data_IF_690438881910
#
_entry.id   IF_690438881910
#
_cell.length_a   1.000
_cell.length_b   1.000
_cell.length_c   1.000
_cell.angle_alpha   90.00
_cell.angle_beta   90.00
_cell.angle_gamma   90.00
#
_symmetry.space_group_name_H-M   'P 1'
#
loop_
_entity.id
_entity.type
_entity.pdbx_description
1 polymer ?
#
# COMPACT_ATOMS: atom_id res chain seq x y z
N UNK A 1 -5.03 -11.77 18.25
CA UNK A 1 -5.34 -11.97 17.16
C UNK A 1 -7.11 -11.36 16.99
N UNK A 2 -7.32 -10.79 16.19
CA UNK A 2 -8.82 -10.00 16.21
C UNK A 2 -10.56 -11.43 15.91
N UNK A 3 -9.66 -12.53 15.16
CA UNK A 3 -10.51 -13.12 14.52
C UNK A 3 -10.30 -14.30 14.58
N UNK A 4 -10.44 -15.12 16.02
CA UNK A 4 -10.33 -15.90 16.31
C UNK A 4 -9.11 -17.14 16.04
N UNK A 5 -8.26 -17.29 15.10
CA UNK A 5 -7.34 -17.97 15.12
C UNK A 5 -5.86 -17.91 15.79
N UNK A 6 -5.79 -18.59 16.22
CA UNK A 6 -4.57 -19.09 17.76
C UNK A 6 -3.57 -19.04 17.34
N UNK A 7 -2.42 -19.51 15.80
CA UNK A 7 -1.41 -19.92 15.89
C UNK A 7 -0.65 -18.43 15.15
N UNK A 8 0.20 -17.73 15.50
CA UNK A 8 0.74 -16.88 14.88
C UNK A 8 2.09 -17.05 13.62
N UNK A 9 2.43 -18.12 13.67
CA UNK A 9 3.36 -18.72 13.08
C UNK A 9 3.23 -18.40 11.71
N UNK A 10 2.16 -18.26 11.21
CA UNK A 10 1.99 -17.67 9.78
C UNK A 10 2.19 -16.09 9.34
N UNK A 11 2.75 -15.24 10.40
CA UNK A 11 2.97 -14.28 10.21
C UNK A 11 4.65 -13.61 9.85
N UNK A 12 5.08 -15.18 10.34
CA UNK A 12 6.47 -14.80 10.59
C UNK A 12 7.04 -15.83 9.01
N UNK A 13 6.16 -15.90 7.82
CA UNK A 13 7.17 -17.02 6.59
C UNK A 13 6.99 -15.51 6.08
N UNK A 14 8.13 -15.59 5.54
CA UNK A 14 8.67 -15.09 4.31
C UNK A 14 8.99 -15.49 2.67
N UNK A 15 8.48 -14.91 1.51
CA UNK A 15 8.99 -15.52 0.17
C UNK A 15 10.41 -15.11 0.03
N UNK A 16 11.05 -16.22 -0.67
CA UNK A 16 12.02 -15.83 -0.99
C UNK A 16 12.56 -16.78 -2.04
N UNK A 17 13.32 -15.34 -2.93
CA UNK A 17 13.64 -16.20 -4.54
C UNK A 17 14.64 -17.28 -4.06
N UNK A 18 14.89 -17.86 -5.07
CA UNK A 18 15.92 -18.98 -5.75
C UNK A 18 17.42 -18.28 -6.32
N UNK A 19 17.23 -17.24 -6.37
CA UNK A 19 18.49 -16.79 -7.34
C UNK A 19 19.15 -15.42 -6.55
N UNK A 20 18.42 -14.62 -5.39
CA UNK A 20 18.78 -13.59 -4.99
C UNK A 20 18.14 -13.17 -3.51
N UNK A 21 19.05 -12.98 -2.54
CA UNK A 21 18.18 -12.58 -1.30
C UNK A 21 17.21 -10.52 -1.66
N UNK A 22 15.70 -11.10 -0.85
CA UNK A 22 15.27 -9.89 -1.40
C UNK A 22 15.55 -8.85 -0.53
N UNK A 23 15.63 -7.59 -0.75
CA UNK A 23 15.84 -7.04 0.58
C UNK A 23 15.13 -6.59 1.39
N UNK A 24 15.17 -5.93 2.71
CA UNK A 24 14.20 -5.77 3.51
C UNK A 24 13.47 -4.52 3.30
N UNK A 25 12.08 -4.42 3.23
CA UNK A 25 11.06 -3.23 2.89
C UNK A 25 10.90 -2.52 3.95
N UNK A 26 11.78 -0.86 3.22
CA UNK A 26 11.86 0.09 3.70
C UNK A 26 11.00 0.84 2.97
N UNK A 27 9.28 1.29 3.97
CA UNK A 27 8.66 2.15 3.30
C UNK A 27 9.44 4.05 2.96
N UNK A 28 10.05 3.99 3.83
CA UNK A 28 10.94 5.42 3.42
C UNK A 28 11.96 5.25 2.09
N UNK A 29 12.34 4.37 1.83
CA UNK A 29 13.16 4.47 0.93
C UNK A 29 12.62 4.08 -0.78
N UNK A 30 10.99 3.38 -0.36
CA UNK A 30 10.25 3.78 -1.10
C UNK A 30 9.46 4.60 -1.78
N UNK A 31 9.24 5.64 -0.64
CA UNK A 31 8.62 7.07 -0.64
C UNK A 31 9.79 8.04 -1.77
N UNK A 32 10.76 7.70 -1.03
CA UNK A 32 12.43 8.44 -1.48
C UNK A 32 12.17 8.67 -2.48
N UNK A 33 12.01 7.38 -3.51
CA UNK A 33 12.22 6.63 -4.76
C UNK A 33 11.39 7.23 -5.53
N UNK A 34 9.92 7.39 -4.58
CA UNK A 34 8.93 7.85 -5.25
C UNK A 34 8.46 9.54 -5.20
N UNK A 35 9.46 9.53 -5.09
CA UNK A 35 9.57 11.77 -4.20
C UNK A 35 9.07 12.35 -6.15
N UNK A 36 8.37 13.49 -5.89
CA UNK A 36 7.67 14.11 -6.94
C UNK A 36 6.99 12.99 -8.29
N UNK A 37 6.68 11.33 -7.25
CA UNK A 37 6.10 10.83 -8.74
C UNK A 37 4.50 10.45 -8.00
N UNK A 38 4.03 10.27 -9.04
CA UNK A 38 2.30 9.49 -8.68
C UNK A 38 2.90 7.39 -9.32
N UNK A 39 2.18 6.75 -8.18
CA UNK A 39 2.46 5.37 -8.25
C UNK A 39 0.86 5.01 -8.36
N UNK A 40 0.18 4.26 -9.19
CA UNK A 40 -1.09 3.60 -9.15
C UNK A 40 -0.96 2.22 -9.14
N UNK A 41 -2.10 1.12 -8.43
CA UNK A 41 -2.16 0.24 -8.17
C UNK A 41 -3.68 0.11 -8.89
N UNK A 42 -3.63 -1.18 -9.93
CA UNK A 42 -4.87 -1.63 -11.12
C UNK A 42 -5.21 -2.89 -10.33
N UNK A 43 -6.70 -3.02 -9.94
CA UNK A 43 -7.22 -4.72 -9.30
C UNK A 43 -7.37 -4.48 -8.21
N UNK A 44 -7.60 -6.02 -7.09
CA UNK A 44 -8.42 -6.50 -6.38
C UNK A 44 -7.26 -6.84 -5.00
N UNK A 45 -5.98 -6.75 -4.83
CA UNK A 45 -5.45 -7.29 -4.11
C UNK A 45 -4.36 -6.41 -3.56
N UNK A 46 -4.15 -4.94 -3.77
CA UNK A 46 -3.50 -4.50 -3.29
C UNK A 46 -3.40 -3.33 -2.53
N UNK A 47 -4.39 -3.12 -1.65
CA UNK A 47 -5.12 -2.69 -0.99
C UNK A 47 -4.41 -2.08 0.19
N UNK A 48 -3.47 -3.38 0.80
CA UNK A 48 -2.94 -3.48 1.73
C UNK A 48 -1.47 -2.63 1.53
N UNK A 49 -0.61 -2.18 -0.01
CA UNK A 49 0.18 -1.41 -0.25
C UNK A 49 -0.03 -0.10 0.72
N UNK A 50 -1.51 0.39 -0.12
CA UNK A 50 -1.64 1.74 0.72
C UNK A 50 -1.69 2.05 2.10
N UNK A 51 -1.91 1.02 3.20
CA UNK A 51 -2.01 1.20 4.53
C UNK A 51 -0.58 1.24 5.13
N UNK A 52 0.09 -0.04 4.27
CA UNK A 52 1.72 0.08 4.47
C UNK A 52 2.43 1.29 4.22
N UNK A 53 2.40 2.04 3.63
CA UNK A 53 2.76 3.29 3.07
C UNK A 53 2.57 4.29 4.23
N UNK A 54 1.32 3.83 4.32
CA UNK A 54 0.37 5.19 5.55
C UNK A 54 1.30 4.48 7.32
N UNK A 55 1.67 3.56 7.31
CA UNK A 55 1.93 3.65 8.69
C UNK A 55 3.43 4.04 9.13
N UNK A 56 4.37 3.87 7.45
CA UNK A 56 5.49 4.76 7.93
C UNK A 56 5.35 6.64 7.47
N UNK A 57 4.34 6.72 7.80
CA UNK A 57 4.46 8.30 7.75
C UNK A 57 4.12 8.90 9.21
N UNK A 58 4.47 9.17 10.49
CA UNK A 58 3.96 9.24 11.81
C UNK A 58 3.08 10.32 11.75
N UNK A 59 3.53 11.56 11.03
CA UNK A 59 2.76 12.56 11.46
C UNK A 59 1.38 12.21 10.51
N UNK A 60 0.31 12.71 11.31
CA UNK A 60 -0.60 13.09 10.53
C UNK A 60 -0.99 13.89 9.17
N UNK A 61 -0.63 15.60 9.24
CA UNK A 61 -0.51 16.12 8.76
C UNK A 61 0.53 16.15 7.49
N UNK A 62 1.07 15.13 7.39
CA UNK A 62 2.13 14.80 6.44
C UNK A 62 1.45 13.76 5.29
N UNK A 63 0.50 13.41 5.62
CA UNK A 63 -0.31 12.36 4.64
C UNK A 63 -1.91 12.62 4.64
N UNK A 64 -2.63 12.86 3.33
CA UNK A 64 -3.85 12.39 3.07
C UNK A 64 -4.21 11.76 2.09
N UNK A 65 -5.72 11.51 2.85
CA UNK A 65 -6.50 9.88 2.07
C UNK A 65 -7.50 10.40 1.70
N UNK A 66 -7.57 10.23 0.60
CA UNK A 66 -8.80 10.97 0.02
C UNK A 66 -9.57 9.11 -1.02
N UNK A 67 -10.50 8.93 -0.60
CA UNK A 67 -11.54 7.89 -1.35
C UNK A 67 -12.80 8.26 -2.30
N UNK A 68 -12.62 7.77 -3.44
CA UNK A 68 -13.42 8.20 -4.62
C UNK A 68 -14.61 6.35 -4.81
N UNK A 69 -15.54 6.55 -4.64
CA UNK A 69 -16.22 5.52 -4.45
C UNK A 69 -17.48 6.07 -5.81
N UNK A 70 -17.39 5.00 -7.00
CA UNK A 70 -18.36 5.13 -7.87
C UNK A 70 -19.58 3.39 -7.79
N UNK A 71 -20.34 3.70 -8.38
CA UNK A 71 -21.14 2.30 -8.43
C UNK A 71 -20.40 1.20 -8.44
N UNK A 72 -19.82 1.10 -9.21
CA UNK A 72 -18.82 -0.37 -10.02
C UNK A 72 -17.20 -0.25 -9.70
N UNK A 73 -16.81 0.99 -9.25
CA UNK A 73 -15.31 1.02 -9.26
C UNK A 73 -15.53 2.22 -7.63
N UNK A 74 -13.72 1.96 -7.42
CA UNK A 74 -13.45 2.89 -6.39
C UNK A 74 -11.71 2.94 -6.59
N UNK A 75 -11.78 4.51 -6.13
CA UNK A 75 -10.23 4.98 -5.80
C UNK A 75 -9.84 5.46 -5.19
N UNK A 76 -8.70 5.14 -4.43
CA UNK A 76 -7.95 5.44 -3.27
C UNK A 76 -6.70 6.30 -3.77
N UNK A 77 -7.07 7.32 -2.90
CA UNK A 77 -6.12 8.42 -3.32
C UNK A 77 -5.05 8.65 -1.96
N UNK A 78 -3.67 8.16 -2.01
CA UNK A 78 -2.62 8.54 -0.79
C UNK A 78 -2.10 9.09 -0.74
N UNK A 79 -1.81 10.77 -0.58
CA UNK A 79 -1.09 11.97 -1.03
C UNK A 79 0.24 11.79 0.26
N UNK A 80 1.33 11.55 0.16
CA UNK A 80 2.83 11.35 1.09
C UNK A 80 3.43 12.88 1.18
N UNK A 81 2.97 14.00 1.51
CA UNK A 81 3.20 15.64 1.80
C UNK A 81 4.36 16.04 1.66
N UNK A 82 5.15 15.65 2.33
CA UNK A 82 6.81 15.48 2.48
C UNK A 82 7.31 14.88 1.65
N UNK A 83 7.05 14.04 0.87
CA UNK A 83 8.00 13.29 -0.18
C UNK A 83 7.07 14.21 -1.19
N UNK A 84 6.12 14.92 -1.56
CA UNK A 84 5.41 15.05 -2.79
C UNK A 84 5.02 13.69 -3.37
N UNK A 85 4.71 12.64 -2.89
CA UNK A 85 4.26 11.26 -3.48
C UNK A 85 3.10 10.85 -3.33
N UNK A 86 2.22 10.28 -4.77
CA UNK A 86 1.25 10.12 -4.66
C UNK A 86 1.08 8.73 -5.05
N UNK A 87 0.29 7.49 -4.20
CA UNK A 87 -0.01 6.30 -4.50
C UNK A 87 -1.90 6.09 -4.53
N UNK A 88 -1.71 5.88 -5.55
CA UNK A 88 -3.24 5.65 -5.93
C UNK A 88 -3.44 4.08 -5.91
N UNK A 89 -5.35 3.60 -5.58
CA UNK A 89 -5.04 2.35 -5.83
C UNK A 89 -6.74 2.60 -6.69
N UNK A 90 -6.68 1.74 -7.73
CA UNK A 90 -7.98 1.94 -8.88
C UNK A 90 -8.41 0.64 -8.23
N UNK A 91 -9.75 0.13 -8.21
CA UNK A 91 -10.78 -1.03 -8.17
C UNK A 91 -11.86 -0.75 -9.00
N UNK A 92 -11.85 -1.60 -10.25
CA UNK A 92 -13.25 -1.87 -11.32
C UNK A 92 -13.11 -3.26 -10.84
N UNK A 93 -14.58 -3.50 -11.28
CA UNK A 93 -15.42 -4.50 -11.09
C UNK A 93 -15.63 -4.91 -12.48
N UNK A 94 -15.09 -5.69 -12.90
CA UNK A 94 -15.27 -6.72 -14.59
C UNK A 94 -16.38 -7.16 -14.45
N UNK A 95 -17.45 -6.30 -14.70
CA UNK A 95 -18.74 -7.54 -15.36
C UNK A 95 -17.93 -8.53 -16.61
N UNK A 96 -18.11 -9.59 -16.18
CA UNK A 96 -17.85 -10.71 -17.38
C UNK A 96 -19.08 -10.92 -17.75
#
# INVERSE_FOLDING_TARGET
>A
MRNGRRDDSYQRWRWQPSSCDLPRFVARLLLERRRNKRLMFVGDSLKSMVWLVSSAIPSRDQKSLAKFVGPNNSLNVFMAAYYNAVVEFYWELQLG
#
